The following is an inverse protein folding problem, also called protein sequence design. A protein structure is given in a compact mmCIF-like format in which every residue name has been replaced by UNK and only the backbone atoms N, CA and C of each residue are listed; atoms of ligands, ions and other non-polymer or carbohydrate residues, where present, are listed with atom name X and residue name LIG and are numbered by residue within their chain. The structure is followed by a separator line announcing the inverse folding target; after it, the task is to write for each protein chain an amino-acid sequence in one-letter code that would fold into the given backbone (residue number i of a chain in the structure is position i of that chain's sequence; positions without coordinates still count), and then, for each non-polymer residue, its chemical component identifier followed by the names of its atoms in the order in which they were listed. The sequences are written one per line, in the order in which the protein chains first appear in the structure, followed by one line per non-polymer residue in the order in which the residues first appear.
data_IF_771827311871
#
_entry.id   IF_771827311871
#
_cell.length_a   1.000
_cell.length_b   1.000
_cell.length_c   1.000
_cell.angle_alpha   90.00
_cell.angle_beta   90.00
_cell.angle_gamma   90.00
#
_symmetry.space_group_name_H-M   'P 1'
#
loop_
_entity.id
_entity.type
_entity.pdbx_description
1 polymer ?
#
# COMPACT_ATOMS: atom_id res chain seq x y z
N UNK A 1 -6.61 -0.79 54.21
CA UNK A 1 -6.84 0.32 53.33
C UNK A 1 -6.78 -0.45 52.30
N UNK A 2 -7.47 0.36 51.10
CA UNK A 2 -8.43 -0.21 50.61
C UNK A 2 -8.04 -0.52 48.92
N UNK A 3 -8.70 -1.65 48.27
CA UNK A 3 -8.44 -2.01 46.75
C UNK A 3 -8.81 -1.22 46.18
N UNK A 4 -9.18 -0.10 46.42
CA UNK A 4 -10.33 1.04 45.38
C UNK A 4 -9.40 1.65 45.02
N UNK A 5 -8.19 2.49 45.67
CA UNK A 5 -7.43 3.19 44.98
C UNK A 5 -6.34 2.69 43.66
N UNK A 6 -6.45 1.80 44.23
CA UNK A 6 -5.41 0.53 42.55
C UNK A 6 -6.44 0.82 41.35
N UNK A 7 -7.57 0.54 41.34
CA UNK A 7 -8.46 0.68 40.26
C UNK A 7 -8.19 1.82 39.48
N UNK A 8 -9.10 3.22 39.88
CA UNK A 8 -8.57 4.67 39.75
C UNK A 8 -7.58 5.03 38.78
N UNK A 9 -6.08 4.64 39.44
CA UNK A 9 -5.07 4.77 39.13
C UNK A 9 -4.51 4.29 37.75
N UNK A 10 -4.70 3.20 37.11
CA UNK A 10 -4.61 2.54 35.86
C UNK A 10 -5.83 3.44 35.23
N UNK A 11 -6.89 3.89 34.90
CA UNK A 11 -7.45 4.56 34.48
C UNK A 11 -7.21 5.90 33.71
N UNK A 12 -6.48 6.33 34.38
CA UNK A 12 -5.79 7.78 34.27
C UNK A 12 -5.02 7.54 33.36
N UNK A 13 -3.80 6.72 33.35
CA UNK A 13 -2.87 6.28 32.31
C UNK A 13 -3.46 5.48 30.89
N UNK A 14 -4.55 4.76 30.79
CA UNK A 14 -5.27 4.18 30.10
C UNK A 14 -5.86 5.42 29.03
N UNK A 15 -6.47 6.06 29.70
CA UNK A 15 -6.91 7.54 28.99
C UNK A 15 -6.16 8.40 28.40
N UNK A 16 -5.29 8.66 29.42
CA UNK A 16 -4.39 9.76 28.60
C UNK A 16 -3.64 9.39 27.56
N UNK A 17 -3.22 7.81 27.38
CA UNK A 17 -2.75 6.68 25.99
C UNK A 17 -3.74 7.33 24.70
N UNK A 18 -5.21 6.56 25.19
CA UNK A 18 -6.20 6.87 24.33
C UNK A 18 -6.00 8.31 23.60
N UNK A 19 -6.18 9.31 24.64
CA UNK A 19 -5.96 10.72 24.23
C UNK A 19 -4.82 11.30 23.17
N UNK A 20 -3.65 10.58 23.59
CA UNK A 20 -2.68 11.19 23.24
C UNK A 20 -2.67 10.58 21.49
N UNK A 21 -3.33 8.95 21.35
CA UNK A 21 -3.22 8.48 20.00
C UNK A 21 -4.57 8.92 19.14
N UNK A 22 -5.13 9.67 19.76
CA UNK A 22 -6.32 10.45 18.97
C UNK A 22 -5.69 11.78 18.36
N UNK A 23 -4.70 12.40 18.97
CA UNK A 23 -4.23 13.72 19.00
C UNK A 23 -3.22 13.34 17.80
N UNK A 24 -2.66 12.29 17.95
CA UNK A 24 -1.37 11.88 16.57
C UNK A 24 -2.22 11.58 15.27
N UNK A 25 -3.20 10.74 15.69
CA UNK A 25 -4.06 10.13 14.28
C UNK A 25 -4.59 11.36 13.34
N UNK A 26 -5.36 12.08 14.15
CA UNK A 26 -5.62 13.38 13.83
C UNK A 26 -4.94 14.28 13.08
N UNK A 27 -3.45 14.62 13.87
CA UNK A 27 -2.57 15.27 12.89
C UNK A 27 -1.88 14.81 12.02
N UNK A 28 -1.94 13.15 11.45
CA UNK A 28 -1.54 12.31 10.47
C UNK A 28 -2.55 12.50 9.77
N UNK A 29 -4.02 12.87 10.03
CA UNK A 29 -5.23 12.91 8.64
C UNK A 29 -4.86 14.04 8.62
N UNK A 30 -5.06 15.49 9.35
CA UNK A 30 -4.75 16.87 8.69
C UNK A 30 -3.31 17.26 8.19
N UNK A 31 -2.57 15.95 7.55
CA UNK A 31 -1.37 16.22 7.14
C UNK A 31 -1.71 15.45 5.72
N UNK A 32 -2.83 14.58 5.02
CA UNK A 32 -3.42 14.18 4.03
C UNK A 32 -3.95 15.45 3.22
N UNK A 33 -4.66 16.09 3.72
CA UNK A 33 -5.10 16.94 3.08
C UNK A 33 -3.92 18.54 2.28
N UNK A 34 -3.93 18.76 3.00
CA UNK A 34 -2.53 19.74 3.03
C UNK A 34 -2.00 20.07 1.50
N UNK A 35 -2.27 19.54 0.86
CA UNK A 35 -1.43 18.80 -0.30
C UNK A 35 -2.13 20.18 -1.54
N UNK A 36 -2.38 21.38 -0.75
CA UNK A 36 -3.05 22.24 -1.55
C UNK A 36 -1.69 23.49 -2.53
N UNK A 37 -1.88 22.67 -3.72
CA UNK A 37 -1.17 23.13 -4.98
C UNK A 37 -0.82 25.24 -5.36
N UNK A 38 -1.63 25.48 -4.02
CA UNK A 38 -1.58 27.10 -4.26
C UNK A 38 -0.07 27.34 -3.49
N UNK A 39 0.97 27.97 -4.03
CA UNK A 39 2.19 27.82 -3.38
C UNK A 39 2.95 29.00 -4.90
N UNK A 40 1.94 29.72 -5.03
CA UNK A 40 2.73 31.05 -5.94
C UNK A 40 3.92 31.71 -4.98
N UNK A 41 4.70 32.25 -5.56
CA UNK A 41 5.84 33.25 -4.86
C UNK A 41 6.02 33.96 -3.42
N UNK A 42 6.70 32.76 -2.64
CA UNK A 42 7.09 33.86 -1.76
C UNK A 42 8.65 33.30 -1.16
N UNK A 43 9.59 33.91 -1.68
CA UNK A 43 11.36 34.13 -1.42
C UNK A 43 11.65 32.85 -0.54
N UNK A 44 11.23 32.08 -0.57
CA UNK A 44 11.48 31.27 0.70
C UNK A 44 12.92 30.16 0.03
N UNK A 45 14.25 30.12 0.46
CA UNK A 45 15.31 29.47 0.19
C UNK A 45 14.66 27.81 -0.63
N UNK A 46 15.10 27.41 -1.64
CA UNK A 46 14.68 26.18 -1.88
C UNK A 46 14.88 25.03 -0.91
N UNK A 47 13.90 24.24 -0.08
CA UNK A 47 14.21 22.95 0.41
C UNK A 47 15.36 22.24 0.08
N UNK A 48 16.72 22.86 0.65
CA UNK A 48 17.69 21.92 0.50
C UNK A 48 17.63 20.20 0.77
N UNK A 49 17.04 19.20 -0.37
CA UNK A 49 16.84 17.88 -0.21
C UNK A 49 18.11 17.03 0.75
N UNK A 50 18.11 17.00 1.92
CA UNK A 50 18.81 15.96 2.82
C UNK A 50 18.96 15.05 2.79
N UNK A 51 19.53 14.02 1.64
CA UNK A 51 18.84 12.55 1.91
C UNK A 51 19.60 11.95 2.63
N UNK A 52 20.24 12.36 3.76
CA UNK A 52 20.96 11.83 4.99
C UNK A 52 19.96 11.76 6.20
N UNK A 53 19.55 13.34 6.17
CA UNK A 53 18.33 13.47 7.16
C UNK A 53 16.71 12.61 6.97
N UNK A 54 16.53 12.19 5.93
CA UNK A 54 15.53 11.41 5.02
C UNK A 54 16.19 9.83 5.13
N UNK A 55 17.38 9.19 5.33
CA UNK A 55 17.22 8.45 5.43
C UNK A 55 17.38 7.88 6.79
N UNK A 56 17.97 8.67 7.97
CA UNK A 56 18.06 8.97 8.97
C UNK A 56 16.20 8.83 9.91
N UNK A 57 15.30 9.39 9.34
CA UNK A 57 14.38 9.76 9.84
C UNK A 57 13.14 7.78 9.54
N UNK A 58 13.66 7.67 7.93
CA UNK A 58 12.96 6.25 8.06
C UNK A 58 13.66 5.20 8.72
N UNK A 59 14.76 5.18 8.92
CA UNK A 59 15.58 4.30 9.68
C UNK A 59 15.40 4.08 11.06
N UNK A 60 15.15 5.80 11.84
CA UNK A 60 14.57 6.04 12.92
C UNK A 60 12.73 5.25 12.94
N UNK A 61 12.16 5.34 12.07
CA UNK A 61 10.85 4.74 11.71
C UNK A 61 10.77 3.36 11.85
N UNK A 62 11.71 2.13 10.96
CA UNK A 62 11.85 0.87 11.02
C UNK A 62 11.71 0.57 12.72
N UNK A 63 13.26 1.37 13.00
CA UNK A 63 13.65 1.10 14.50
C UNK A 63 12.51 0.82 15.40
N UNK A 64 12.10 2.20 15.51
CA UNK A 64 10.81 2.38 16.36
C UNK A 64 9.68 0.98 15.84
N UNK A 65 9.62 0.89 14.69
CA UNK A 65 8.41 -0.17 14.82
C UNK A 65 8.76 -1.84 14.96
N UNK A 66 9.97 -1.74 15.24
CA UNK A 66 10.63 -3.08 15.73
C UNK A 66 10.21 -2.92 17.33
N UNK A 67 10.71 -2.28 17.85
CA UNK A 67 10.22 -1.69 19.20
C UNK A 67 9.30 -2.08 19.76
N UNK A 68 8.26 -1.11 19.57
CA UNK A 68 6.42 -1.23 19.08
C UNK A 68 6.34 -2.55 19.20
N UNK A 69 6.81 -3.96 18.15
CA UNK A 69 6.37 -5.07 18.05
C UNK A 69 6.91 -5.93 19.12
N UNK A 70 8.16 -5.60 19.84
CA UNK A 70 8.73 -6.07 20.93
C UNK A 70 7.46 -5.91 22.01
N UNK A 71 7.78 -4.52 22.08
CA UNK A 71 6.78 -4.26 23.76
C UNK A 71 5.26 -4.59 23.62
N UNK A 72 4.38 -4.99 21.97
CA UNK A 72 3.39 -5.47 21.77
C UNK A 72 3.20 -6.74 22.60
N UNK A 73 4.11 -7.78 22.13
CA UNK A 73 4.42 -8.63 22.54
C UNK A 73 4.37 -8.59 24.08
N UNK A 74 5.41 -8.21 24.62
CA UNK A 74 5.59 -7.72 26.28
C UNK A 74 4.30 -7.38 26.94
N UNK A 75 3.48 -6.77 26.63
CA UNK A 75 2.12 -6.09 26.90
C UNK A 75 1.23 -7.60 26.84
N UNK A 76 1.16 -8.37 25.68
CA UNK A 76 0.32 -9.24 25.32
C UNK A 76 0.41 -11.05 26.04
N UNK A 77 1.95 -10.96 26.75
CA UNK A 77 1.97 -11.85 27.25
C UNK A 77 1.84 -11.99 28.59
N UNK A 78 2.61 -10.68 29.52
CA UNK A 78 2.45 -9.90 30.51
C UNK A 78 1.16 -8.99 31.23
N UNK A 79 0.64 -9.06 30.49
CA UNK A 79 -0.83 -8.53 31.06
C UNK A 79 -1.14 -9.20 32.22
N UNK A 80 -1.28 -10.99 31.53
CA UNK A 80 -2.06 -12.23 32.98
C UNK A 80 -1.63 -11.83 34.38
N UNK A 81 -0.05 -11.46 34.01
CA UNK A 81 0.85 -11.55 35.53
C UNK A 81 0.78 -10.57 36.25
N UNK A 82 0.97 -9.67 35.53
CA UNK A 82 0.91 -8.30 36.05
C UNK A 82 -0.10 -8.26 37.37
N UNK A 83 0.41 -7.65 38.22
CA UNK A 83 -0.05 -7.49 39.73
C UNK A 83 0.11 -5.89 40.48
N UNK A 84 0.79 -5.38 40.26
CA UNK A 84 0.94 -3.82 40.50
C UNK A 84 1.01 -2.88 40.05
N UNK A 85 1.11 -1.53 40.20
CA UNK A 85 0.44 -0.16 39.42
C UNK A 85 1.97 -0.01 38.75
N UNK A 86 3.50 -0.20 39.30
CA UNK A 86 4.65 -0.10 38.68
C UNK A 86 4.71 -0.09 37.29
N UNK A 87 4.47 -1.91 37.72
CA UNK A 87 4.63 -2.85 36.57
C UNK A 87 3.82 -2.34 35.15
N UNK A 88 2.59 -2.21 35.07
CA UNK A 88 1.64 -1.81 34.10
C UNK A 88 1.89 0.05 33.73
N UNK A 89 2.40 0.79 34.70
CA UNK A 89 2.94 2.14 34.01
C UNK A 89 4.31 1.84 33.64
N UNK A 90 5.36 0.76 33.76
CA UNK A 90 6.42 0.83 33.26
C UNK A 90 6.54 -0.01 32.09
N UNK A 91 5.22 -0.96 31.94
CA UNK A 91 5.12 -1.65 30.45
C UNK A 91 4.62 -0.66 29.47
N UNK A 92 3.54 -0.22 30.14
CA UNK A 92 2.73 1.00 28.98
C UNK A 92 3.36 2.37 28.65
N UNK A 93 4.62 2.50 29.73
CA UNK A 93 5.29 3.93 29.28
C UNK A 93 6.57 3.22 28.21
N UNK A 94 6.84 1.77 28.24
CA UNK A 94 8.11 1.30 27.48
C UNK A 94 7.38 1.16 26.22
N UNK A 95 5.65 0.74 26.04
CA UNK A 95 4.93 0.56 24.53
C UNK A 95 5.10 1.87 24.27
N UNK A 96 4.72 3.03 24.92
CA UNK A 96 4.17 4.27 24.38
C UNK A 96 5.46 4.97 23.32
N UNK A 97 6.70 4.86 24.21
CA UNK A 97 7.56 5.86 23.88
C UNK A 97 8.21 5.24 22.37
N UNK A 98 8.36 3.43 22.11
CA UNK A 98 8.70 3.50 20.41
C UNK A 98 7.21 3.70 19.59
N UNK A 99 6.17 3.97 20.05
CA UNK A 99 4.80 4.18 19.10
C UNK A 99 4.94 5.81 18.81
N UNK A 100 4.95 6.49 19.91
CA UNK A 100 5.26 8.05 19.50
C UNK A 100 6.68 8.44 18.68
N UNK A 101 7.62 7.52 19.16
CA UNK A 101 8.71 8.05 18.02
C UNK A 101 8.42 7.62 16.35
N UNK A 102 7.23 6.53 16.21
CA UNK A 102 7.01 5.86 14.87
C UNK A 102 5.96 6.41 14.27
N UNK A 103 5.21 7.31 15.28
CA UNK A 103 4.02 8.40 14.69
C UNK A 103 4.35 9.73 14.32
N UNK A 104 5.42 10.09 15.19
CA UNK A 104 5.77 11.27 14.82
C UNK A 104 6.63 12.00 14.00
N UNK A 105 7.54 10.23 13.71
CA UNK A 105 8.76 10.18 12.50
C UNK A 105 7.79 10.48 11.43
N UNK A 106 6.69 8.82 11.49
CA UNK A 106 5.85 8.73 10.33
C UNK A 106 5.01 10.39 9.70
N UNK A 107 4.65 11.32 10.79
CA UNK A 107 3.98 12.46 10.24
C UNK A 107 5.18 13.02 9.65
N UNK A 108 6.47 13.70 10.46
CA UNK A 108 7.61 14.56 9.92
C UNK A 108 7.32 14.05 8.55
N UNK A 109 7.60 12.46 8.41
CA UNK A 109 7.62 12.31 6.92
C UNK A 109 6.94 12.41 5.45
N UNK A 110 5.90 12.63 6.27
CA UNK A 110 4.56 13.01 5.39
C UNK A 110 4.84 14.18 5.25
N UNK A 111 5.13 15.04 6.29
CA UNK A 111 4.70 16.49 5.43
C UNK A 111 6.01 16.80 5.04
N UNK A 112 6.99 16.27 5.59
CA UNK A 112 8.40 16.74 4.69
C UNK A 112 8.51 16.90 2.99
N UNK A 113 8.76 17.83 2.60
CA UNK A 113 8.83 17.95 0.60
C UNK A 113 10.18 17.15 0.43
N UNK A 114 10.41 16.27 1.18
CA UNK A 114 11.85 15.09 0.65
C UNK A 114 11.44 14.15 0.46
N UNK A 115 9.87 13.94 1.12
CA UNK A 115 9.40 12.61 -0.65
C UNK A 115 8.93 12.80 -1.25
N UNK A 116 9.04 11.95 -2.09
CA UNK A 116 8.42 11.90 -3.49
C UNK A 116 6.69 11.56 -2.99
N UNK A 117 5.34 11.60 -3.89
CA UNK A 117 4.10 11.36 -3.46
C UNK A 117 4.12 10.25 -3.24
N UNK A 118 4.49 9.23 -4.09
CA UNK A 118 4.58 7.53 -3.59
C UNK A 118 4.82 7.36 -2.28
N UNK A 119 6.08 7.57 -1.77
CA UNK A 119 6.88 7.21 -0.32
C UNK A 119 5.84 7.99 0.34
N UNK A 120 5.29 9.52 0.57
CA UNK A 120 4.41 10.06 1.24
C UNK A 120 2.91 9.14 1.84
N UNK A 121 2.80 8.93 0.77
CA UNK A 121 1.13 8.11 0.71
C UNK A 121 1.54 6.93 1.57
N UNK A 122 2.82 5.91 1.23
CA UNK A 122 3.42 4.89 1.60
C UNK A 122 3.09 4.70 3.42
N UNK A 123 4.08 5.83 3.86
CA UNK A 123 4.72 5.78 5.07
C UNK A 123 3.10 6.72 5.86
N UNK A 124 2.50 7.63 4.83
CA UNK A 124 1.14 7.88 5.86
C UNK A 124 0.05 6.49 5.98
N UNK A 125 0.15 6.08 5.22
CA UNK A 125 -0.41 4.51 5.25
C UNK A 125 -0.63 3.60 6.38
N UNK A 126 1.46 3.49 6.46
CA UNK A 126 1.85 2.44 7.57
C UNK A 126 1.36 3.15 8.96
N UNK A 127 1.79 4.60 9.10
CA UNK A 127 1.39 5.54 10.27
C UNK A 127 -0.27 5.38 10.62
N UNK A 128 -1.22 5.45 9.73
CA UNK A 128 -2.39 5.42 9.83
C UNK A 128 -2.83 4.13 10.58
N UNK A 129 -2.70 3.38 9.73
CA UNK A 129 -2.95 1.51 10.04
C UNK A 129 -2.27 0.91 11.51
N UNK A 130 -0.96 1.59 11.41
CA UNK A 130 -0.37 1.22 13.13
C UNK A 130 -0.88 1.99 14.26
N UNK A 131 -1.63 3.66 14.10
CA UNK A 131 -2.02 4.16 14.88
C UNK A 131 -3.43 3.53 15.26
N UNK A 132 -4.37 3.66 14.10
CA UNK A 132 -5.27 2.46 14.21
C UNK A 132 -5.07 0.71 15.24
N UNK A 133 -4.46 0.12 14.71
CA UNK A 133 -4.21 -0.93 15.76
C UNK A 133 -4.32 -0.90 16.99
N UNK A 134 -3.12 0.04 17.28
CA UNK A 134 -2.12 0.12 18.46
C UNK A 134 -3.46 1.32 19.32
N UNK A 135 -4.34 2.06 18.64
CA UNK A 135 -5.86 2.47 19.35
C UNK A 135 -6.58 1.36 19.86
N UNK A 136 -6.87 0.53 19.33
CA UNK A 136 -7.54 -0.92 19.46
C UNK A 136 -7.35 -1.60 20.44
N UNK A 137 -5.79 -2.13 20.40
CA UNK A 137 -5.36 -2.78 21.64
C UNK A 137 -5.50 -2.00 22.82
N UNK A 138 -5.13 -0.50 22.81
CA UNK A 138 -5.06 0.26 23.90
C UNK A 138 -6.64 0.26 24.86
N UNK A 139 -8.02 0.16 23.61
CA UNK A 139 -9.06 0.21 23.75
C UNK A 139 -9.52 -0.81 24.43
N UNK A 140 -8.88 -2.35 24.12
CA UNK A 140 -9.34 -3.57 24.88
C UNK A 140 -8.44 -3.77 25.72
N UNK A 141 -7.30 -3.39 26.25
CA UNK A 141 -6.44 -2.96 27.54
C UNK A 141 -7.62 -2.10 28.36
N UNK A 142 -8.67 -1.52 27.97
CA UNK A 142 -8.83 -0.08 28.78
C UNK A 142 -10.63 -1.07 29.07
N UNK A 143 -11.39 -2.16 28.08
CA UNK A 143 -12.27 -2.89 28.80
C UNK A 143 -12.07 -3.43 29.69
N UNK A 144 -11.17 -4.38 29.48
CA UNK A 144 -10.45 -5.65 30.59
C UNK A 144 -10.73 -5.26 31.78
N UNK A 145 -10.13 -3.84 32.08
CA UNK A 145 -10.00 -2.92 33.17
C UNK A 145 -11.42 -3.02 33.79
N UNK A 146 -12.09 -2.56 33.32
CA UNK A 146 -13.34 -2.11 33.61
C UNK A 146 -14.49 -3.60 33.69
N UNK A 147 -13.41 -4.22 33.52
CA UNK A 147 -14.65 -6.12 33.36
C UNK A 147 -14.42 -6.18 34.49
N UNK A 148 -15.28 -6.60 35.92
CA UNK A 148 -15.11 -7.01 37.35
C UNK A 148 -14.77 -9.04 37.04
N UNK A 149 -14.56 -9.29 35.87
CA UNK A 149 -14.08 -10.65 35.84
C UNK A 149 -13.12 -10.55 34.73
N UNK A 150 -12.02 -11.75 35.68
CA UNK A 150 -10.96 -11.88 34.54
C UNK A 150 -11.68 -12.80 33.55
N UNK A 151 -11.71 -12.07 32.45
CA UNK A 151 -12.47 -12.62 31.30
C UNK A 151 -11.69 -13.06 30.26
N UNK A 152 -11.45 -14.11 30.37
CA UNK A 152 -10.75 -15.13 29.13
C UNK A 152 -10.64 -14.65 27.83
N UNK A 153 -11.45 -14.21 27.55
CA UNK A 153 -12.28 -13.77 26.27
C UNK A 153 -11.51 -12.59 25.78
N UNK A 154 -11.32 -11.32 26.81
CA UNK A 154 -10.84 -10.34 26.75
C UNK A 154 -9.59 -10.43 26.36
N UNK A 155 -8.53 -11.15 27.36
CA UNK A 155 -7.46 -11.65 27.19
C UNK A 155 -6.99 -12.07 25.71
N UNK A 156 -7.81 -13.05 25.39
CA UNK A 156 -7.74 -13.43 24.19
C UNK A 156 -7.80 -12.51 22.75
N UNK A 157 -8.73 -11.62 22.84
CA UNK A 157 -8.50 -9.95 21.98
C UNK A 157 -7.57 -9.30 22.10
N UNK A 158 -6.96 -8.86 23.30
CA UNK A 158 -5.36 -8.30 23.88
C UNK A 158 -4.55 -8.71 23.20
N UNK A 159 -4.75 -9.97 22.75
CA UNK A 159 -3.65 -11.22 22.57
C UNK A 159 -3.54 -10.92 20.72
N UNK A 160 -4.79 -11.13 20.21
CA UNK A 160 -5.31 -11.15 18.81
C UNK A 160 -4.68 -9.61 18.30
N UNK A 161 -5.40 -8.53 19.12
CA UNK A 161 -5.04 -7.00 18.65
C UNK A 161 -3.52 -6.80 18.65
N UNK A 162 -2.66 -7.49 19.81
CA UNK A 162 -1.31 -7.27 19.72
C UNK A 162 -0.83 -8.06 18.40
N UNK A 163 -1.17 -9.19 18.24
CA UNK A 163 -1.17 -9.95 17.16
C UNK A 163 -1.16 -8.59 15.40
N UNK A 164 -2.55 -8.62 15.69
CA UNK A 164 -2.68 -7.67 14.38
C UNK A 164 -2.25 -6.45 14.23
N UNK A 165 -1.76 -5.57 15.34
CA UNK A 165 -0.46 -4.65 15.24
C UNK A 165 1.15 -4.78 14.85
N UNK A 166 1.56 -6.27 15.23
CA UNK A 166 3.10 -6.82 15.11
C UNK A 166 2.95 -6.96 13.50
N UNK A 167 1.76 -7.62 13.26
CA UNK A 167 1.80 -7.62 11.34
C UNK A 167 1.94 -6.33 10.72
N UNK A 168 1.35 -5.31 11.55
CA UNK A 168 1.50 -3.76 10.95
C UNK A 168 2.46 -3.45 10.85
N UNK A 169 3.43 -3.33 12.05
CA UNK A 169 4.67 -2.81 12.11
C UNK A 169 5.30 -3.84 11.40
N UNK A 170 5.37 -5.13 11.14
CA UNK A 170 6.22 -5.84 10.24
C UNK A 170 6.52 -4.82 8.55
N UNK A 171 4.90 -4.28 8.62
CA UNK A 171 5.08 -3.59 7.30
C UNK A 171 6.42 -2.38 7.28
N UNK A 172 6.49 -1.46 8.13
CA UNK A 172 8.07 -0.77 7.90
C UNK A 172 9.01 -1.39 7.28
N UNK A 173 9.32 -2.47 7.66
CA UNK A 173 10.70 -3.06 7.26
C UNK A 173 10.53 -3.45 5.88
N UNK A 174 9.50 -3.34 5.08
CA UNK A 174 9.30 -3.32 3.51
C UNK A 174 8.76 -2.26 3.40
N UNK A 175 8.86 -0.60 3.70
CA UNK A 175 9.19 0.41 3.31
C UNK A 175 10.14 0.46 2.32
N UNK A 176 9.83 0.97 1.61
CA UNK A 176 10.93 1.37 0.21
C UNK A 176 12.20 2.33 1.21
N UNK A 177 13.16 1.79 0.57
CA UNK A 177 14.63 2.80 1.20
C UNK A 177 14.73 3.86 1.10
N UNK A 178 13.93 4.26 -0.35
CA UNK A 178 14.18 5.70 -1.49
C UNK A 178 12.99 6.03 -1.95
N UNK A 179 12.86 7.32 -2.38
CA UNK A 179 11.89 8.17 -3.41
C UNK A 179 11.49 6.97 -4.77
N UNK A 180 12.67 6.88 -5.27
CA UNK A 180 12.71 5.40 -6.44
C UNK A 180 12.45 4.31 -5.86
N UNK A 181 12.57 3.66 -4.90
CA UNK A 181 11.90 2.54 -4.27
C UNK A 181 10.19 2.56 -4.70
N UNK A 182 10.12 3.69 -4.13
CA UNK A 182 8.28 3.98 -3.72
C UNK A 182 7.88 3.86 -5.10
N UNK A 183 7.95 5.08 -5.90
CA UNK A 183 8.05 5.09 -7.17
C UNK A 183 7.74 3.73 -7.77
N UNK A 184 9.28 2.71 -8.11
CA UNK A 184 9.25 1.97 -8.52
C UNK A 184 8.13 1.06 -8.02
N UNK A 185 7.75 0.10 -7.00
CA UNK A 185 7.17 -0.14 -6.18
C UNK A 185 5.48 -0.22 -6.76
N UNK A 186 4.97 1.12 -6.76
CA UNK A 186 3.78 1.89 -7.19
C UNK A 186 3.82 1.14 -9.17
N UNK A 187 5.31 1.46 -9.48
CA UNK A 187 4.83 0.69 -10.77
C UNK A 187 4.45 -0.30 -11.24
N UNK A 188 5.16 -1.34 -10.22
CA UNK A 188 5.46 -2.83 -9.98
C UNK A 188 3.75 -2.90 -9.70
N UNK A 189 3.00 -2.38 -8.71
CA UNK A 189 1.66 -2.89 -8.73
C UNK A 189 0.72 -2.41 -9.83
N UNK A 190 0.87 -1.53 -10.51
CA UNK A 190 -0.18 -1.24 -11.82
C UNK A 190 0.69 -2.15 -12.85
N UNK A 191 1.63 -2.56 -12.95
CA UNK A 191 1.88 -3.26 -13.53
C UNK A 191 1.62 -4.88 -13.49
N UNK A 192 0.86 -5.06 -12.25
CA UNK A 192 0.29 -6.30 -11.50
C UNK A 192 -1.18 -6.22 -12.10
N UNK A 193 -1.64 -5.34 -12.08
CA UNK A 193 -2.78 -5.20 -12.53
C UNK A 193 -2.96 -4.91 -13.40
N UNK A 194 -2.00 -5.01 -14.78
CA UNK A 194 -2.41 -4.75 -16.37
C UNK A 194 -1.96 -6.45 -16.21
N UNK A 195 -0.89 -7.06 -15.96
CA UNK A 195 -0.79 -8.44 -16.07
C UNK A 195 -1.99 -9.25 -15.45
N UNK A 196 -2.69 -8.92 -14.75
CA UNK A 196 -4.32 -9.40 -13.84
C UNK A 196 -5.35 -9.53 -14.42
N UNK A 197 -5.54 -8.36 -15.23
CA UNK A 197 -6.56 -8.11 -16.35
C UNK A 197 -6.46 -8.36 -17.34
N UNK A 198 -5.18 -8.95 -18.13
CA UNK A 198 -4.73 -9.55 -19.22
C UNK A 198 -5.25 -11.09 -18.89
N UNK A 199 -4.48 -11.29 -18.21
CA UNK A 199 -4.76 -12.67 -17.55
C UNK A 199 -6.23 -13.03 -17.48
N UNK A 200 -7.12 -12.33 -16.77
CA UNK A 200 -8.54 -12.82 -16.59
C UNK A 200 -9.30 -12.90 -17.87
N UNK A 201 -8.60 -12.45 -18.93
CA UNK A 201 -9.72 -12.32 -20.16
C UNK A 201 -9.03 -13.58 -21.21
N UNK A 202 -7.73 -13.86 -20.82
CA UNK A 202 -7.45 -15.14 -21.05
C UNK A 202 -7.85 -15.86 -20.42
N UNK A 203 -7.88 -16.02 -19.31
CA UNK A 203 -8.73 -17.31 -18.66
C UNK A 203 -10.44 -17.30 -18.94
N UNK A 204 -10.91 -16.22 -19.36
CA UNK A 204 -12.20 -16.46 -19.61
C UNK A 204 -12.55 -17.04 -21.26
N UNK A 205 -11.75 -16.87 -21.83
CA UNK A 205 -11.12 -17.71 -23.14
C UNK A 205 -11.35 -19.15 -22.97
N UNK A 206 -10.64 -19.39 -21.81
CA UNK A 206 -10.34 -20.74 -21.57
C UNK A 206 -11.34 -21.83 -21.06
N UNK A 207 -11.72 -21.27 -19.85
CA UNK A 207 -13.20 -21.72 -19.29
C UNK A 207 -14.82 -21.88 -20.02
N UNK A 208 -14.67 -21.01 -21.02
CA UNK A 208 -15.88 -20.95 -21.98
C UNK A 208 -15.83 -22.45 -22.52
N UNK A 209 -14.93 -22.89 -22.91
CA UNK A 209 -14.61 -24.16 -23.28
C UNK A 209 -15.48 -25.21 -22.86
N UNK A 210 -14.76 -25.47 -21.67
CA UNK A 210 -15.13 -26.14 -20.42
C UNK A 210 -16.62 -26.66 -20.38
N UNK A 211 -17.30 -25.46 -20.44
CA UNK A 211 -18.96 -25.46 -20.57
C UNK A 211 -19.85 -26.12 -21.56
N UNK A 212 -18.94 -26.26 -22.76
CA UNK A 212 -19.22 -27.04 -23.89
C UNK A 212 -18.70 -28.33 -23.89
N UNK A 213 -18.12 -29.09 -23.30
CA UNK A 213 -17.11 -29.93 -23.10
C UNK A 213 -17.83 -31.10 -22.26
N UNK A 214 -19.06 -31.14 -21.87
CA UNK A 214 -19.40 -32.24 -21.13
C UNK A 214 -19.37 -33.60 -21.29
N UNK A 215 -18.01 -33.98 -21.76
CA UNK A 215 -17.40 -35.52 -22.45
C UNK A 215 -16.01 -35.22 -22.33
N UNK A 216 -15.43 -36.48 -21.02
CA UNK A 216 -14.33 -36.89 -20.88
C UNK A 216 -13.09 -37.12 -20.98
N UNK A 217 -12.25 -36.61 -19.80
CA UNK A 217 -11.31 -37.74 -19.57
C UNK A 217 -10.21 -36.87 -19.09
N UNK A 218 -9.83 -37.76 -17.96
CA UNK A 218 -9.15 -37.83 -16.93
C UNK A 218 -7.27 -37.31 -17.08
N UNK A 219 -6.71 -36.77 -15.65
CA UNK A 219 -5.48 -36.91 -15.24
C UNK A 219 -3.99 -36.08 -15.93
N UNK A 220 -3.74 -35.05 -15.44
CA UNK A 220 -2.78 -35.20 -15.16
C UNK A 220 -1.80 -34.22 -14.65
N UNK A 221 -1.26 -34.40 -13.06
CA UNK A 221 -0.75 -33.58 -11.88
C UNK A 221 1.01 -32.97 -12.70
N UNK A 222 1.18 -31.94 -12.69
CA UNK A 222 2.87 -31.74 -12.28
C UNK A 222 3.07 -30.46 -12.49
N UNK A 223 3.56 -30.06 -11.14
CA UNK A 223 4.04 -28.87 -10.50
C UNK A 223 5.25 -28.50 -11.54
N UNK A 224 5.45 -27.72 -12.49
CA UNK A 224 6.81 -26.95 -12.74
C UNK A 224 6.30 -25.52 -13.03
N UNK A 225 7.49 -24.70 -12.54
CA UNK A 225 7.07 -22.96 -12.62
C UNK A 225 6.72 -22.10 -14.34
N UNK A 226 5.72 -21.89 -13.83
CA UNK A 226 5.29 -21.11 -15.87
C UNK A 226 6.55 -20.54 -16.13
N UNK A 227 6.63 -21.39 -17.20
CA UNK A 227 7.74 -20.37 -18.15
C UNK A 227 6.72 -19.04 -18.78
N UNK A 228 6.96 -17.92 -18.71
CA UNK A 228 6.65 -17.08 -19.71
C UNK A 228 6.56 -17.21 -21.24
N UNK A 229 5.74 -17.94 -21.67
CA UNK A 229 5.20 -18.26 -23.16
C UNK A 229 5.22 -16.91 -23.90
N UNK A 230 6.30 -16.13 -24.79
CA UNK A 230 6.31 -16.03 -25.71
C UNK A 230 6.80 -15.93 -26.50
N UNK A 231 5.26 -17.20 -27.36
CA UNK A 231 5.61 -17.29 -28.72
C UNK A 231 4.12 -16.93 -29.41
N UNK A 232 4.41 -16.94 -30.47
CA UNK A 232 3.26 -16.44 -31.35
C UNK A 232 2.22 -17.10 -31.75
N UNK A 233 2.32 -18.66 -30.98
CA UNK A 233 1.04 -19.40 -31.02
C UNK A 233 -0.27 -19.07 -30.04
N UNK A 234 -0.47 -18.14 -29.51
CA UNK A 234 -1.09 -16.83 -28.53
C UNK A 234 -2.41 -17.20 -29.25
N UNK A 235 -2.69 -16.79 -30.58
CA UNK A 235 -3.70 -16.89 -31.12
C UNK A 235 -5.00 -17.86 -31.86
N UNK A 236 -4.26 -18.55 -31.18
CA UNK A 236 -5.53 -19.89 -31.34
C UNK A 236 -6.10 -20.44 -30.35
N UNK A 237 -6.39 -19.90 -28.68
CA UNK A 237 -6.79 -20.26 -27.86
C UNK A 237 -7.85 -19.31 -27.16
N UNK A 238 -8.53 -18.03 -28.53
CA UNK A 238 -9.58 -17.16 -27.69
C UNK A 238 -10.63 -17.00 -28.26
N UNK A 239 -11.25 -18.83 -28.42
CA UNK A 239 -12.47 -18.83 -29.52
C UNK A 239 -13.31 -18.67 -28.74
N UNK A 240 -13.91 -19.35 -27.31
CA UNK A 240 -14.69 -19.09 -27.02
C UNK A 240 -15.51 -17.91 -26.66
N UNK A 241 -15.02 -17.26 -25.35
CA UNK A 241 -15.21 -16.00 -25.28
C UNK A 241 -15.95 -15.33 -26.42
N UNK A 242 -14.55 -14.77 -27.19
CA UNK A 242 -14.84 -14.27 -28.99
C UNK A 242 -15.74 -14.84 -29.70
N UNK A 243 -16.52 -16.07 -29.66
CA UNK A 243 -17.71 -16.76 -30.08
C UNK A 243 -18.76 -15.98 -29.62
N UNK A 244 -18.76 -15.58 -29.03
CA UNK A 244 -20.41 -14.83 -28.64
C UNK A 244 -20.14 -13.63 -29.06
N UNK A 245 -18.98 -12.85 -29.28
CA UNK A 245 -19.08 -11.22 -30.24
C UNK A 245 -18.88 -11.52 -31.55
N UNK A 246 -19.07 -10.32 -32.06
CA UNK A 246 -19.00 -10.56 -33.40
C UNK A 246 -17.84 -10.19 -33.58
N UNK A 247 -17.18 -10.64 -35.15
CA UNK A 247 -15.77 -10.41 -35.45
C UNK A 247 -15.21 -9.28 -35.09
N UNK A 248 -15.75 -8.76 -35.64
CA UNK A 248 -15.61 -6.94 -35.39
C UNK A 248 -15.32 -6.65 -33.99
N UNK A 249 -16.15 -6.96 -32.95
CA UNK A 249 -15.72 -7.03 -31.28
C UNK A 249 -14.93 -7.85 -31.28
N UNK A 250 -14.82 -9.09 -31.50
CA UNK A 250 -13.98 -9.83 -31.01
C UNK A 250 -12.21 -8.97 -31.44
N UNK A 251 -12.02 -8.33 -32.89
CA UNK A 251 -10.60 -8.13 -33.36
C UNK A 251 -10.60 -6.72 -31.82
N UNK A 252 -11.08 -6.52 -31.72
CA UNK A 252 -11.39 -5.21 -30.60
C UNK A 252 -11.25 -5.51 -29.74
N UNK A 253 -11.48 -6.30 -29.12
CA UNK A 253 -11.15 -6.94 -27.58
C UNK A 253 -9.99 -7.69 -27.26
N UNK A 254 -10.01 -8.24 -28.45
CA UNK A 254 -8.25 -8.96 -28.94
C UNK A 254 -7.00 -7.75 -28.87
N UNK A 255 -7.30 -6.66 -29.77
CA UNK A 255 -5.93 -5.53 -29.36
C UNK A 255 -5.71 -5.01 -28.16
N UNK A 256 -6.81 -5.10 -27.51
CA UNK A 256 -6.88 -4.01 -26.59
C UNK A 256 -6.52 -5.08 -25.29
N UNK A 257 -6.73 -5.94 -25.14
CA UNK A 257 -5.67 -7.03 -24.96
C UNK A 257 -4.76 -7.23 -24.70
N UNK A 258 -3.97 -7.46 -26.00
CA UNK A 258 -3.02 -7.21 -26.49
C UNK A 258 -1.89 -5.86 -25.77
N UNK A 259 -2.97 -4.71 -25.64
CA UNK A 259 -2.81 -3.65 -25.60
C UNK A 259 -2.01 -3.08 -23.95
N UNK A 260 -2.84 -4.19 -22.81
CA UNK A 260 -2.56 -4.34 -21.33
C UNK A 260 -1.34 -5.39 -21.30
N UNK A 261 -0.99 -6.51 -22.11
CA UNK A 261 0.44 -6.72 -22.23
C UNK A 261 1.59 -6.08 -22.39
N UNK A 262 1.54 -4.87 -23.41
CA UNK A 262 2.21 -4.18 -24.03
C UNK A 262 2.72 -2.89 -23.37
N UNK A 263 1.71 -2.72 -22.17
CA UNK A 263 1.60 -1.73 -21.25
C UNK A 263 2.41 -2.48 -19.56
N UNK A 264 2.09 -3.26 -19.97
CA UNK A 264 2.53 -4.51 -18.58
C UNK A 264 3.90 -4.57 -18.75
N UNK A 265 4.82 -4.78 -19.95
CA UNK A 265 5.84 -5.02 -20.62
C UNK A 265 6.64 -3.76 -19.91
N UNK A 266 6.18 -2.71 -20.71
CA UNK A 266 6.67 -1.21 -20.98
C UNK A 266 7.12 -0.94 -19.19
N UNK A 267 5.68 -1.21 -17.98
CA UNK A 267 6.06 -0.53 -17.41
C UNK A 267 7.25 -1.48 -16.24
N UNK A 268 7.42 -2.94 -16.54
CA UNK A 268 8.19 -3.51 -15.85
C UNK A 268 9.58 -2.83 -16.44
N UNK A 269 10.11 -2.45 -17.88
CA UNK A 269 11.11 -2.09 -18.11
C UNK A 269 11.51 -0.52 -17.41
N UNK A 270 10.16 0.22 -17.57
CA UNK A 270 10.43 1.62 -16.54
C UNK A 270 10.79 1.31 -15.19
N UNK A 271 9.73 0.27 -14.41
CA UNK A 271 10.28 -0.26 -12.88
C UNK A 271 12.03 -0.87 -12.65
N UNK A 272 12.64 -0.81 -14.10
CA UNK A 272 13.93 -1.12 -13.88
C UNK A 272 14.94 0.29 -14.03
N UNK A 273 14.31 1.19 -14.76
CA UNK A 273 15.08 2.40 -15.37
C UNK A 273 14.96 3.41 -14.01
N UNK A 274 14.17 3.28 -13.15
CA UNK A 274 13.73 4.35 -12.08
C UNK A 274 14.80 4.04 -10.66
N UNK A 275 14.92 2.76 -10.61
CA UNK A 275 15.99 2.39 -9.67
C UNK A 275 17.70 2.90 -10.28
N UNK A 276 18.10 3.72 -11.28
CA UNK A 276 18.91 4.26 -11.59
C UNK A 276 19.22 5.36 -10.94
N UNK A 277 19.83 5.27 -10.06
CA UNK A 277 20.39 6.01 -8.77
C UNK A 277 20.99 7.60 -9.56
N UNK A 278 21.19 9.19 -8.81
CA UNK A 278 21.85 9.93 -9.78
C UNK A 278 22.96 9.83 -8.23
N UNK A 279 23.69 9.12 -8.43
CA UNK A 279 24.44 9.30 -6.79
C UNK A 279 25.75 10.37 -7.88
N UNK A 280 26.02 11.48 -7.01
CA UNK A 280 26.66 12.20 -7.09
C UNK A 280 26.41 14.06 -8.23
N UNK A 281 24.97 13.79 -8.02
CA UNK A 281 23.74 14.63 -8.12
C UNK A 281 23.97 16.05 -7.64
N UNK A 282 23.73 17.30 -8.31
CA UNK A 282 23.89 18.59 -7.63
C UNK A 282 22.19 18.56 -6.83
N UNK A 283 22.46 19.52 -5.66
CA UNK A 283 20.89 19.78 -5.14
C UNK A 283 19.78 19.65 -6.25
N UNK A 284 19.96 20.74 -7.10
CA UNK A 284 19.16 21.41 -7.93
C UNK A 284 18.72 19.73 -8.98
N UNK A 285 19.63 18.45 -9.38
CA UNK A 285 19.64 17.34 -9.89
C UNK A 285 18.56 16.73 -9.16
N UNK A 286 18.73 16.50 -8.19
CA UNK A 286 18.45 16.22 -6.51
C UNK A 286 16.38 16.61 -6.75
N UNK A 287 15.90 17.88 -7.10
CA UNK A 287 15.21 18.59 -6.57
C UNK A 287 14.13 17.92 -8.12
N UNK A 288 14.73 18.24 -9.53
CA UNK A 288 14.41 17.55 -10.56
C UNK A 288 14.35 16.51 -10.33
N UNK A 289 15.03 15.29 -10.06
CA UNK A 289 14.89 14.40 -10.00
C UNK A 289 13.40 13.94 -9.18
N UNK A 290 13.16 14.08 -7.98
CA UNK A 290 12.17 14.08 -6.98
C UNK A 290 11.09 14.67 -7.78
N UNK A 291 11.01 15.90 -8.54
CA UNK A 291 9.82 16.65 -9.25
C UNK A 291 8.89 15.10 -10.36
N UNK A 292 9.94 14.38 -11.14
CA UNK A 292 9.96 13.99 -12.03
C UNK A 292 9.44 12.70 -11.66
N UNK A 293 9.65 11.79 -10.21
CA UNK A 293 9.21 10.64 -9.57
C UNK A 293 8.01 11.22 -8.94
N UNK A 294 7.50 12.65 -8.77
CA UNK A 294 6.13 12.89 -8.39
C UNK A 294 5.10 12.51 -9.64
N UNK A 295 5.48 13.32 -10.74
CA UNK A 295 4.95 13.55 -11.78
C UNK A 295 4.49 11.79 -12.34
N UNK A 296 5.62 11.14 -12.27
CA UNK A 296 5.58 9.74 -12.73
C UNK A 296 4.78 8.80 -11.88
N UNK A 297 4.81 8.89 -10.60
CA UNK A 297 3.66 8.57 -9.36
C UNK A 297 2.20 9.24 -9.97
N UNK A 298 2.15 10.52 -10.09
CA UNK A 298 0.61 10.77 -10.24
C UNK A 298 -0.27 9.93 -11.84
N UNK A 299 0.91 9.99 -12.62
CA UNK A 299 0.76 9.47 -14.26
C UNK A 299 0.20 7.80 -13.81
N UNK A 300 0.96 6.97 -12.72
CA UNK A 300 1.02 5.81 -12.84
C UNK A 300 -0.48 5.58 -12.14
N UNK A 301 -0.62 6.59 -11.28
CA UNK A 301 -1.76 6.23 -10.19
C UNK A 301 -3.40 6.40 -11.21
N UNK A 302 -3.12 7.58 -12.47
CA UNK A 302 -4.34 7.96 -13.05
C UNK A 302 -4.35 6.35 -13.98
N UNK A 303 -3.05 5.89 -14.30
CA UNK A 303 -3.28 4.94 -15.37
C UNK A 303 -4.08 3.59 -15.08
N UNK A 304 -3.91 3.48 -13.66
CA UNK A 304 -3.80 2.31 -12.86
C UNK A 304 -5.72 2.28 -12.96
N UNK A 305 -6.31 3.75 -12.67
CA UNK A 305 -7.46 3.35 -13.10
C UNK A 305 -8.10 3.47 -14.39
N UNK A 306 -8.06 4.39 -15.46
CA UNK A 306 -7.63 3.94 -16.68
C UNK A 306 -7.71 2.40 -17.21
N UNK A 307 -6.86 1.52 -16.62
CA UNK A 307 -6.72 0.07 -17.03
C UNK A 307 -7.65 -0.49 -16.35
N UNK A 308 -8.44 0.13 -15.37
CA UNK A 308 -9.85 -0.72 -14.82
C UNK A 308 -10.82 -0.71 -15.35
N UNK A 309 -11.15 1.04 -16.04
CA UNK A 309 -12.17 1.41 -17.00
C UNK A 309 -12.06 0.41 -18.01
N UNK A 310 -10.83 0.08 -18.68
CA UNK A 310 -10.96 -0.44 -20.04
C UNK A 310 -11.03 -1.85 -19.68
N UNK A 311 -10.30 -2.46 -18.99
CA UNK A 311 -11.04 -3.93 -18.36
C UNK A 311 -12.27 -3.87 -18.31
N UNK A 312 -13.31 -2.88 -17.64
CA UNK A 312 -14.52 -3.49 -17.35
C UNK A 312 -15.35 -2.91 -18.91
N UNK A 313 -14.61 -2.19 -19.67
CA UNK A 313 -15.32 -1.94 -21.14
C UNK A 313 -15.21 -3.35 -22.09
N UNK A 314 -13.94 -3.54 -21.55
CA UNK A 314 -14.22 -4.92 -23.12
C UNK A 314 -14.87 -6.16 -22.46
N UNK A 315 -15.82 -5.96 -21.55
CA UNK A 315 -16.98 -6.39 -21.33
C UNK A 315 -18.47 -6.82 -22.02
N UNK A 316 -19.00 -7.81 -22.93
CA UNK A 316 -19.86 -7.48 -23.39
C UNK A 316 -21.16 -6.72 -22.69
N UNK A 317 -22.53 -6.28 -23.30
CA UNK A 317 -22.35 -5.70 -24.18
C UNK A 317 -21.63 -4.34 -25.33
N UNK A 318 -21.43 -4.59 -26.04
CA UNK A 318 -20.42 -3.55 -26.95
C UNK A 318 -21.11 -2.61 -27.41
N UNK A 319 -21.01 -1.15 -28.11
CA UNK A 319 -21.50 -0.42 -28.77
C UNK A 319 -21.41 -1.16 -30.44
N UNK A 320 -22.10 -1.15 -31.62
CA UNK A 320 -21.38 -1.09 -32.77
C UNK A 320 -19.74 -0.15 -33.24
N UNK A 321 -19.29 0.71 -32.35
CA UNK A 321 -18.72 1.09 -33.14
C UNK A 321 -17.16 1.03 -32.04
N UNK A 322 -17.48 0.35 -31.08
CA UNK A 322 -16.56 -0.10 -29.34
C UNK A 322 -16.10 1.16 -29.17
N UNK A 323 -16.77 1.80 -29.09
CA UNK A 323 -16.41 3.82 -28.83
C UNK A 323 -16.07 3.87 -27.41
N UNK A 324 -16.25 3.41 -26.40
CA UNK A 324 -15.57 3.52 -25.06
C UNK A 324 -14.84 2.57 -24.75
N UNK A 325 -14.77 1.37 -25.49
CA UNK A 325 -13.45 0.54 -25.35
C UNK A 325 -12.38 1.49 -26.23
N UNK A 326 -12.55 2.00 -27.20
CA UNK A 326 -11.53 2.71 -28.01
C UNK A 326 -10.78 4.47 -27.25
N UNK A 327 -12.09 4.90 -26.40
CA UNK A 327 -11.91 6.25 -25.78
C UNK A 327 -11.05 5.37 -24.42
N UNK A 328 -11.14 4.97 -23.80
CA UNK A 328 -10.49 4.13 -22.73
C UNK A 328 -9.18 3.74 -22.77
N UNK A 329 -8.88 2.85 -24.07
CA UNK A 329 -7.68 2.66 -24.37
C UNK A 329 -6.54 3.29 -25.05
N UNK A 330 -7.14 4.91 -25.51
CA UNK A 330 -6.92 5.78 -25.62
C UNK A 330 -6.36 6.80 -24.87
N UNK A 331 -7.58 6.39 -23.36
CA UNK A 331 -7.02 7.17 -22.08
C UNK A 331 -5.57 6.37 -21.33
N UNK A 332 -5.53 4.86 -21.49
CA UNK A 332 -4.25 3.88 -21.14
C UNK A 332 -2.85 4.50 -22.07
N UNK A 333 -3.32 4.91 -23.52
CA UNK A 333 -2.30 5.24 -24.23
C UNK A 333 -1.72 6.45 -24.08
N UNK A 334 -2.38 7.32 -23.96
CA UNK A 334 -2.14 8.42 -23.33
C UNK A 334 -1.32 8.43 -22.22
N UNK A 335 -1.63 8.26 -21.28
CA UNK A 335 -1.39 8.17 -19.87
C UNK A 335 -0.13 7.41 -19.71
N UNK A 336 0.12 6.60 -20.23
CA UNK A 336 0.80 5.13 -20.14
C UNK A 336 2.35 6.55 -20.76
N UNK A 337 2.07 7.18 -22.19
CA UNK A 337 3.33 7.78 -22.65
C UNK A 337 3.73 9.20 -21.55
N UNK A 338 2.75 9.73 -21.04
CA UNK A 338 2.80 10.60 -19.90
C UNK A 338 3.84 10.05 -18.94
N UNK A 339 3.52 8.89 -18.55
CA UNK A 339 4.93 8.25 -17.43
C UNK A 339 5.65 8.32 -17.92
N UNK A 340 5.78 7.45 -18.86
CA UNK A 340 7.38 7.37 -19.76
C UNK A 340 8.25 8.69 -20.30
N UNK A 341 7.31 10.03 -20.15
CA UNK A 341 7.82 10.97 -20.72
C UNK A 341 8.60 12.06 -20.08
N UNK A 342 9.97 12.51 -20.94
CA UNK A 342 11.06 12.87 -20.14
C UNK A 342 11.58 12.99 -18.98
N UNK A 343 12.48 12.00 -18.43
CA UNK A 343 13.75 11.83 -17.53
C UNK A 343 14.34 13.15 -17.83
#
# INVERSE_FOLDING_TARGET
MSKQNVCADKEQAILELIQKLKTLDTAVDAASYSNDENGKDEGASVPTYQKDAVDALRKIMVDASDEVDKEATKLALGWKTMKNKVEIDSLLKSFFKPLEILMNTGFVLSIHNCLCLASKVQVLELTKTVGKYAQELVNELHTLKTSAKKDNKALEKIIQRAGALQEKCKLARILPGSNAGAVKRQILEVAIVCKDTHKEFQDLSVEARVEDDEHEDEENNDNTVPKEICSDEWYAEMDSFMSSLTSDEAATVELHVKLLYDVYAALRCIANMTGLSTDGSTSDQQVQYISWLNNTSEYVKVLQEDIGNLGMSLYPPHDKESKEINENANKVSSRFVLATYKR
#
